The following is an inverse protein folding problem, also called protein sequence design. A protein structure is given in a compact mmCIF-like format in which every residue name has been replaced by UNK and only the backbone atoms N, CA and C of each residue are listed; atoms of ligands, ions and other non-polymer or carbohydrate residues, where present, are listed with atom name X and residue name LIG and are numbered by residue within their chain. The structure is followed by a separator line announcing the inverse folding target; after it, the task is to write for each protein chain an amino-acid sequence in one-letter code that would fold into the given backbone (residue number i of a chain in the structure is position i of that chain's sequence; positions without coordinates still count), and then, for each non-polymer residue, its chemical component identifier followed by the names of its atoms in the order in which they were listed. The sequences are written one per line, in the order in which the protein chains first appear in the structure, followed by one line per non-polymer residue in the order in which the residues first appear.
data_IF_297510397862
#
_entry.id   IF_297510397862
#
_cell.length_a   1.000
_cell.length_b   1.000
_cell.length_c   1.000
_cell.angle_alpha   90.00
_cell.angle_beta   90.00
_cell.angle_gamma   90.00
#
_symmetry.space_group_name_H-M   'P 1'
#
loop_
_entity.id
_entity.type
_entity.pdbx_description
1 polymer ?
#
# COMPACT_ATOMS: atom_id res chain seq x y z
N UNK A 1 33.03 -34.48 -0.72
CA UNK A 1 31.86 -34.06 -1.94
C UNK A 1 31.05 -33.42 -0.51
N UNK A 2 31.35 -32.37 -0.59
CA UNK A 2 30.33 -31.25 0.23
C UNK A 2 28.66 -31.34 -0.66
N UNK A 3 27.44 -32.09 -0.42
CA UNK A 3 26.60 -31.59 -1.18
C UNK A 3 26.21 -30.54 -0.94
N UNK A 4 25.94 -29.59 -2.28
CA UNK A 4 25.86 -28.23 -2.38
C UNK A 4 23.92 -28.66 -2.05
N UNK A 5 23.81 -27.96 -0.60
CA UNK A 5 22.21 -28.22 -0.70
C UNK A 5 21.61 -26.86 -1.89
N UNK A 6 21.31 -27.14 -2.94
CA UNK A 6 20.09 -26.21 -3.55
C UNK A 6 19.60 -25.30 -3.00
N UNK A 7 19.10 -24.31 -1.89
CA UNK A 7 18.37 -24.10 -1.37
C UNK A 7 17.02 -24.20 -2.53
N UNK A 8 16.29 -24.76 -2.45
CA UNK A 8 14.89 -25.51 -3.14
C UNK A 8 14.15 -24.23 -3.79
N UNK A 9 13.82 -23.52 -4.20
CA UNK A 9 13.22 -22.11 -4.26
C UNK A 9 11.73 -22.69 -3.89
N UNK A 10 11.01 -22.31 -3.10
CA UNK A 10 9.75 -23.33 -2.47
C UNK A 10 8.67 -22.54 -3.54
N UNK A 11 8.76 -21.00 -3.58
CA UNK A 11 7.27 -20.30 -4.79
C UNK A 11 7.60 -21.05 -6.30
N UNK A 12 8.85 -21.53 -6.52
CA UNK A 12 8.71 -22.29 -8.10
C UNK A 12 8.40 -23.96 -7.87
N UNK A 13 8.84 -24.54 -7.13
CA UNK A 13 8.26 -26.13 -7.07
C UNK A 13 7.36 -26.51 -6.04
N UNK A 14 7.38 -25.75 -4.78
CA UNK A 14 6.35 -26.47 -3.76
C UNK A 14 4.78 -26.63 -4.04
N UNK A 15 4.17 -26.67 -2.63
CA UNK A 15 2.71 -26.69 -2.84
C UNK A 15 1.83 -25.44 -2.73
N UNK A 16 1.58 -24.55 -3.70
CA UNK A 16 1.37 -23.67 -3.95
C UNK A 16 0.47 -23.18 -2.87
N UNK A 17 -0.65 -23.90 -2.71
CA UNK A 17 -1.74 -22.89 -1.34
C UNK A 17 -1.04 -22.65 -0.16
N UNK A 18 -0.30 -23.45 0.28
CA UNK A 18 0.43 -23.71 2.06
C UNK A 18 1.63 -22.51 1.32
N UNK A 19 2.38 -22.34 0.57
CA UNK A 19 3.00 -21.44 0.20
C UNK A 19 2.85 -20.09 0.47
N UNK A 20 1.61 -19.71 -0.56
CA UNK A 20 0.96 -18.55 -0.47
C UNK A 20 0.15 -18.28 0.70
N UNK A 21 0.08 -18.92 1.78
CA UNK A 21 -0.30 -18.58 2.75
C UNK A 21 0.72 -18.07 4.19
N UNK A 22 1.46 -18.94 3.66
CA UNK A 22 2.77 -18.72 4.51
C UNK A 22 3.78 -17.48 4.19
N UNK A 23 3.29 -16.91 3.35
CA UNK A 23 3.82 -15.42 2.44
C UNK A 23 2.88 -14.31 2.63
N UNK A 24 1.62 -14.68 2.69
CA UNK A 24 0.50 -13.72 2.63
C UNK A 24 0.28 -12.87 4.28
N UNK A 25 0.52 -14.36 5.12
CA UNK A 25 0.14 -13.54 6.95
C UNK A 25 1.50 -12.60 7.28
N UNK A 26 2.56 -12.97 6.87
CA UNK A 26 3.56 -11.82 7.48
C UNK A 26 2.92 -10.76 6.64
N UNK A 27 2.51 -10.68 5.65
CA UNK A 27 2.09 -9.32 4.48
C UNK A 27 1.37 -8.56 5.50
N UNK A 28 -0.06 -9.42 5.78
CA UNK A 28 -1.06 -8.89 6.35
C UNK A 28 -0.82 -8.52 8.21
N UNK A 29 0.18 -9.03 8.67
CA UNK A 29 0.39 -8.73 9.95
C UNK A 29 1.22 -7.71 9.95
N UNK A 30 2.38 -7.29 8.94
CA UNK A 30 3.45 -5.97 8.64
C UNK A 30 2.31 -5.15 8.10
N UNK A 31 1.36 -4.92 7.64
CA UNK A 31 0.54 -3.61 7.46
C UNK A 31 -0.18 -3.45 8.82
N UNK A 32 -0.98 -4.51 9.16
CA UNK A 32 -1.72 -4.25 10.64
C UNK A 32 -0.31 -3.52 11.67
N UNK A 33 0.54 -4.41 11.59
CA UNK A 33 1.76 -3.25 12.55
C UNK A 33 1.68 -1.66 12.09
N UNK A 34 1.79 -1.68 10.69
CA UNK A 34 1.83 -0.50 10.34
C UNK A 34 0.42 0.76 10.58
N UNK A 35 -0.76 -0.15 10.40
CA UNK A 35 -1.87 0.65 11.05
C UNK A 35 -2.10 1.46 12.48
N UNK A 36 -1.31 0.19 13.12
CA UNK A 36 -1.29 0.28 14.40
C UNK A 36 -0.49 1.03 15.27
N UNK A 37 0.91 1.74 14.39
CA UNK A 37 2.01 2.84 15.49
C UNK A 37 1.04 3.85 14.38
N UNK A 38 0.62 4.46 12.98
CA UNK A 38 -0.37 5.28 12.46
C UNK A 38 -1.41 5.68 13.49
N UNK A 39 -2.17 4.73 13.99
CA UNK A 39 -3.08 4.93 15.33
C UNK A 39 -2.68 5.08 16.13
N UNK A 40 -2.15 4.83 16.74
CA UNK A 40 -0.79 5.10 18.18
C UNK A 40 -0.44 6.45 18.16
N UNK A 41 0.37 6.81 17.22
CA UNK A 41 0.86 8.11 16.77
C UNK A 41 -0.21 9.33 16.89
N UNK A 42 -1.68 8.63 16.19
CA UNK A 42 -2.50 10.05 16.09
C UNK A 42 -3.24 9.82 17.80
N UNK A 43 -3.38 8.73 18.34
CA UNK A 43 -4.08 8.92 19.81
C UNK A 43 -3.49 9.57 20.40
N UNK A 44 -1.60 9.33 20.83
CA UNK A 44 -0.38 10.03 21.42
C UNK A 44 -1.01 11.56 21.71
N UNK A 45 -1.01 12.03 20.22
CA UNK A 45 -1.14 13.12 19.74
C UNK A 45 -2.06 13.83 20.29
N UNK A 46 -2.98 13.36 19.58
CA UNK A 46 -4.53 13.92 19.96
C UNK A 46 -5.06 13.92 21.82
N UNK A 47 -4.64 13.35 22.38
CA UNK A 47 -4.47 12.70 23.99
C UNK A 47 -3.56 14.26 24.69
N UNK A 48 -2.12 13.74 24.52
CA UNK A 48 -1.59 14.50 25.50
C UNK A 48 -0.95 16.00 25.01
N UNK A 49 -1.17 16.40 23.72
CA UNK A 49 -1.00 17.70 22.77
C UNK A 49 -2.06 18.36 22.47
N UNK A 50 -3.01 17.27 22.11
CA UNK A 50 -4.16 18.04 21.84
C UNK A 50 -5.00 18.19 20.76
N UNK A 51 -5.88 18.49 20.45
CA UNK A 51 -6.97 18.74 19.44
C UNK A 51 -6.81 19.40 18.24
N UNK A 52 -5.75 20.46 18.05
CA UNK A 52 -4.64 21.50 17.15
C UNK A 52 -3.76 20.30 16.28
N UNK A 53 -3.01 19.97 17.55
CA UNK A 53 -1.85 19.26 17.16
C UNK A 53 -2.32 17.64 16.26
N UNK A 54 -3.29 17.35 16.75
CA UNK A 54 -3.83 16.06 16.12
C UNK A 54 -4.20 16.48 14.81
N UNK A 55 -4.86 17.56 14.40
CA UNK A 55 -5.55 18.36 12.94
C UNK A 55 -4.29 18.65 12.56
N UNK A 56 -3.28 19.19 13.09
CA UNK A 56 -1.95 19.33 12.21
C UNK A 56 -1.23 17.84 11.66
N UNK A 57 -1.26 16.87 12.26
CA UNK A 57 -0.95 15.60 11.79
C UNK A 57 -1.45 14.85 11.07
N UNK A 58 -3.00 14.74 11.34
CA UNK A 58 -3.81 14.01 10.62
C UNK A 58 -4.74 14.31 9.42
N UNK A 59 -4.49 15.88 9.22
CA UNK A 59 -5.13 16.63 8.33
C UNK A 59 -4.65 16.55 7.10
N UNK A 60 -4.23 17.84 6.23
CA UNK A 60 -3.81 18.04 4.82
C UNK A 60 -2.80 17.22 5.00
N UNK A 61 -1.70 17.42 6.26
CA UNK A 61 -0.08 16.76 6.02
C UNK A 61 -0.38 15.60 6.28
N UNK A 62 -1.55 14.52 6.65
CA UNK A 62 -1.52 13.05 6.28
C UNK A 62 -1.72 12.85 4.83
N UNK A 63 -2.49 13.87 3.72
CA UNK A 63 -2.97 13.27 2.69
C UNK A 63 -2.00 13.95 1.98
N UNK A 64 -1.21 14.67 1.87
CA UNK A 64 -0.27 14.87 1.26
C UNK A 64 1.10 13.81 1.40
N UNK A 65 1.32 13.44 2.58
CA UNK A 65 2.23 12.80 2.88
C UNK A 65 2.17 11.06 1.89
N UNK A 66 0.73 10.72 2.30
CA UNK A 66 0.16 9.18 2.00
C UNK A 66 0.08 9.35 0.03
N UNK A 67 -0.16 10.75 -0.61
CA UNK A 67 -0.03 10.51 -1.79
C UNK A 67 1.74 10.52 -2.14
N UNK A 68 2.45 11.32 -1.39
CA UNK A 68 3.88 11.22 -2.39
C UNK A 68 4.22 9.31 -2.05
N UNK A 69 4.12 8.96 -0.69
CA UNK A 69 4.25 8.00 -0.03
C UNK A 69 3.91 7.08 -1.15
N UNK A 70 2.54 6.73 -1.58
CA UNK A 70 2.38 6.25 -2.31
C UNK A 70 2.67 6.06 -3.84
N UNK A 71 2.85 7.30 -4.46
CA UNK A 71 3.49 7.21 -5.35
C UNK A 71 4.78 6.56 -5.39
N UNK A 72 5.65 7.02 -4.17
CA UNK A 72 7.20 5.54 -3.85
C UNK A 72 6.86 4.35 -3.99
N UNK A 73 5.69 3.94 -3.20
CA UNK A 73 5.47 2.45 -3.15
C UNK A 73 5.26 1.84 -4.01
N UNK A 74 4.48 2.58 -5.03
CA UNK A 74 4.17 2.11 -6.41
C UNK A 74 5.32 2.02 -7.37
N UNK A 75 6.39 2.90 -7.55
CA UNK A 75 7.54 2.65 -8.06
C UNK A 75 8.29 1.72 -7.48
N UNK A 76 8.53 1.47 -6.42
CA UNK A 76 9.15 0.32 -5.56
C UNK A 76 8.79 -1.19 -5.66
N UNK A 77 7.52 -0.84 -6.54
CA UNK A 77 7.00 -2.52 -6.46
C UNK A 77 7.44 -2.80 -8.23
N UNK A 78 7.75 -1.93 -8.69
CA UNK A 78 8.42 -1.89 -10.10
C UNK A 78 9.78 -2.86 -10.00
N UNK A 79 10.60 -2.73 -8.65
CA UNK A 79 12.17 -3.66 -8.39
C UNK A 79 11.29 -5.19 -7.72
N UNK A 80 10.27 -5.24 -7.41
CA UNK A 80 9.67 -6.35 -6.65
C UNK A 80 9.41 -7.18 -7.75
N UNK A 81 8.91 -6.51 -9.17
CA UNK A 81 8.43 -7.36 -10.25
C UNK A 81 9.61 -7.94 -11.08
N UNK A 82 10.55 -6.90 -11.01
CA UNK A 82 12.11 -7.04 -11.86
C UNK A 82 12.58 -8.67 -11.18
N UNK A 83 13.29 -8.25 -9.92
CA UNK A 83 13.87 -8.87 -9.12
C UNK A 83 13.09 -10.47 -9.12
N UNK A 84 11.66 -10.32 -8.98
CA UNK A 84 10.94 -11.70 -8.97
C UNK A 84 11.33 -12.69 -9.82
N UNK A 85 11.19 -11.92 -11.37
CA UNK A 85 11.58 -12.41 -12.04
C UNK A 85 12.85 -13.26 -12.67
N UNK A 86 13.87 -11.97 -12.18
CA UNK A 86 15.26 -12.44 -12.74
C UNK A 86 15.54 -13.17 -11.29
N UNK A 87 15.15 -13.47 -10.24
CA UNK A 87 15.52 -14.13 -8.95
C UNK A 87 14.58 -16.05 -9.27
N UNK A 88 13.66 -16.08 -9.90
CA UNK A 88 13.09 -17.46 -10.45
C UNK A 88 13.59 -17.89 -11.72
N UNK A 89 14.09 -16.52 -12.83
CA UNK A 89 14.85 -17.27 -13.77
C UNK A 89 16.76 -17.59 -13.42
N UNK A 90 16.89 -17.30 -11.89
CA UNK A 90 18.22 -18.01 -11.32
C UNK A 90 19.28 -17.06 -12.17
N UNK A 91 19.11 -15.50 -12.93
CA UNK A 91 19.78 -14.73 -13.16
C UNK A 91 20.72 -13.66 -12.17
N UNK A 92 21.56 -14.33 -11.92
CA UNK A 92 22.60 -13.39 -10.48
C UNK A 92 22.99 -12.02 -10.85
N UNK A 93 23.11 -11.73 -12.14
CA UNK A 93 23.69 -10.78 -12.84
C UNK A 93 22.98 -9.65 -12.78
N UNK A 94 21.38 -9.70 -13.11
CA UNK A 94 20.94 -9.09 -13.30
C UNK A 94 19.95 -9.01 -11.90
N UNK A 95 19.89 -9.98 -10.95
CA UNK A 95 19.14 -9.85 -9.30
C UNK A 95 19.70 -8.26 -9.27
N UNK A 96 21.98 -8.67 -9.08
CA UNK A 96 22.11 -7.78 -8.32
C UNK A 96 22.32 -6.94 -9.03
N UNK A 97 22.28 -6.04 -10.63
CA UNK A 97 22.26 -5.18 -10.70
C UNK A 97 20.51 -4.47 -10.50
N UNK A 98 19.68 -5.27 -11.20
CA UNK A 98 18.44 -4.47 -10.30
C UNK A 98 18.23 -3.99 -8.68
N UNK A 99 18.96 -4.99 -7.87
CA UNK A 99 18.94 -4.52 -6.57
C UNK A 99 20.08 -3.37 -6.07
N UNK A 100 21.32 -2.91 -6.81
CA UNK A 100 21.87 -2.05 -6.49
C UNK A 100 21.64 -0.50 -7.20
N UNK A 101 20.58 -0.81 -8.54
CA UNK A 101 19.47 -0.02 -9.15
C UNK A 101 18.78 0.78 -8.59
N UNK A 102 17.97 -0.08 -7.55
CA UNK A 102 16.97 0.02 -6.89
C UNK A 102 17.13 0.74 -5.53
N UNK A 103 18.30 0.46 -4.79
CA UNK A 103 18.84 1.40 -3.86
C UNK A 103 19.28 2.95 -4.58
N UNK A 104 19.98 2.92 -5.57
CA UNK A 104 20.32 3.87 -6.11
C UNK A 104 19.50 4.76 -6.02
N UNK A 105 18.30 4.24 -6.84
CA UNK A 105 16.95 5.05 -7.28
C UNK A 105 16.29 5.29 -5.35
N UNK A 106 15.99 5.01 -4.58
CA UNK A 106 15.56 5.07 -3.35
C UNK A 106 16.51 6.26 -2.57
N UNK A 107 17.61 6.28 -2.87
CA UNK A 107 18.22 7.16 -2.12
C UNK A 107 18.26 8.65 -2.83
N UNK A 108 19.01 8.59 -4.21
CA UNK A 108 17.98 10.11 -5.13
C UNK A 108 16.75 10.39 -4.99
N UNK A 109 16.35 9.63 -5.49
CA UNK A 109 14.62 9.53 -5.44
C UNK A 109 14.35 10.63 -4.05
N UNK A 110 15.00 10.07 -3.06
CA UNK A 110 14.81 10.79 -1.53
C UNK A 110 15.36 11.97 -1.12
N UNK A 111 16.53 12.04 -1.70
CA UNK A 111 17.07 13.27 -2.10
C UNK A 111 16.38 14.41 -2.55
N UNK A 112 15.68 14.13 -3.50
CA UNK A 112 14.71 15.02 -4.66
C UNK A 112 13.68 15.29 -3.60
N UNK A 113 13.08 14.41 -3.26
CA UNK A 113 12.00 14.55 -2.50
C UNK A 113 12.22 15.00 -1.01
N UNK A 114 13.32 15.05 -0.47
CA UNK A 114 13.30 16.25 0.45
C UNK A 114 13.59 17.10 0.80
N UNK A 115 14.19 17.53 -0.56
CA UNK A 115 14.51 18.98 -1.10
C UNK A 115 13.30 19.41 -1.39
N UNK A 116 12.44 19.17 -2.37
CA UNK A 116 11.51 19.65 -2.61
C UNK A 116 10.07 19.77 -1.48
N UNK A 117 10.07 18.33 -1.00
CA UNK A 117 9.11 18.30 -0.09
C UNK A 117 9.44 19.55 1.26
N UNK A 118 9.87 19.52 1.75
CA UNK A 118 10.61 20.94 2.53
C UNK A 118 10.55 22.18 1.98
N UNK A 119 10.68 22.48 0.75
CA UNK A 119 10.69 23.73 0.06
C UNK A 119 9.17 24.19 0.11
N UNK A 120 8.60 23.20 -1.05
CA UNK A 120 7.03 23.54 -0.82
C UNK A 120 5.96 23.33 0.04
N UNK A 121 6.27 22.56 0.93
CA UNK A 121 5.21 22.27 2.26
C UNK A 121 4.40 23.25 2.86
N UNK A 122 4.92 24.36 2.92
CA UNK A 122 3.98 25.77 3.42
C UNK A 122 3.47 26.21 2.22
N UNK A 123 3.16 25.80 0.83
CA UNK A 123 2.54 26.10 -0.35
C UNK A 123 1.45 25.45 -0.43
N UNK A 124 1.51 24.00 -0.98
CA UNK A 124 0.95 22.76 -0.38
C UNK A 124 -0.40 22.83 0.21
N UNK A 125 0.05 23.30 2.03
CA UNK A 125 -0.88 23.32 2.93
C UNK A 125 -1.68 24.32 2.46
N UNK A 126 -0.78 25.85 2.08
CA UNK A 126 -2.08 26.98 1.71
C UNK A 126 -3.22 26.20 0.59
N UNK A 127 -2.75 25.70 -0.41
CA UNK A 127 -3.32 25.40 -1.15
C UNK A 127 -4.54 24.38 -0.97
N UNK A 128 -4.53 23.59 0.42
CA UNK A 128 -5.63 23.06 0.63
C UNK A 128 -5.83 23.63 2.07
N UNK A 129 -6.09 24.86 1.68
CA UNK A 129 -6.89 25.24 2.60
C UNK A 129 -6.44 24.76 4.40
N UNK A 130 -5.43 24.58 5.05
CA UNK A 130 -4.94 24.19 5.90
C UNK A 130 -5.21 25.37 6.91
N UNK A 131 -5.87 25.52 7.76
CA UNK A 131 -6.32 27.07 9.02
C UNK A 131 -4.87 27.12 9.65
N UNK A 132 -4.76 29.31 9.74
CA UNK A 132 -3.37 29.82 9.73
C UNK A 132 -3.06 29.19 11.55
N UNK A 133 -3.62 28.75 12.17
CA UNK A 133 -3.82 27.81 13.90
C UNK A 133 -2.59 26.73 13.34
N UNK A 134 -2.89 26.36 12.47
CA UNK A 134 -2.48 24.62 12.12
C UNK A 134 -1.14 24.61 11.48
N UNK A 135 -0.86 26.06 10.27
CA UNK A 135 0.18 25.79 9.50
C UNK A 135 1.54 25.75 9.99
N UNK A 136 2.13 26.22 11.39
CA UNK A 136 3.24 26.17 11.39
C UNK A 136 3.22 24.75 12.24
N UNK A 137 2.57 24.43 13.04
CA UNK A 137 3.17 22.54 13.16
C UNK A 137 2.91 21.89 12.33
N UNK A 138 1.82 22.19 11.29
CA UNK A 138 1.77 21.14 9.64
C UNK A 138 3.00 21.33 8.95
N UNK A 139 3.67 22.74 8.77
CA UNK A 139 4.82 22.49 8.54
C UNK A 139 5.88 22.41 8.92
N UNK A 140 6.07 22.62 10.22
CA UNK A 140 6.95 21.82 11.43
C UNK A 140 6.99 20.17 10.61
N UNK A 141 6.00 19.49 11.07
CA UNK A 141 5.93 18.08 10.74
C UNK A 141 6.27 17.56 9.63
N UNK A 142 5.91 18.50 8.32
CA UNK A 142 6.13 18.00 6.96
C UNK A 142 7.68 18.04 6.44
N UNK A 143 8.35 19.49 7.45
CA UNK A 143 9.71 19.44 6.94
C UNK A 143 10.65 18.09 7.80
N UNK A 144 10.35 17.96 8.89
CA UNK A 144 11.00 16.80 9.78
C UNK A 144 10.66 15.48 8.97
N UNK A 145 9.48 15.04 8.52
CA UNK A 145 9.31 13.83 8.02
C UNK A 145 9.60 13.76 6.52
N UNK A 146 9.62 14.86 5.61
CA UNK A 146 10.56 14.69 4.41
C UNK A 146 11.95 14.96 4.57
N UNK A 147 12.80 15.68 5.32
CA UNK A 147 14.01 15.13 6.28
C UNK A 147 14.38 13.57 6.27
N UNK A 148 13.67 12.71 6.91
CA UNK A 148 13.05 11.38 7.31
C UNK A 148 13.18 10.50 6.05
N UNK A 149 12.43 11.01 5.03
CA UNK A 149 11.88 10.10 4.15
C UNK A 149 12.70 9.33 3.07
N UNK A 150 13.61 9.72 3.35
CA UNK A 150 14.77 8.43 3.09
C UNK A 150 14.95 7.66 3.61
N UNK A 151 14.61 7.03 4.72
CA UNK A 151 14.44 5.80 5.62
C UNK A 151 13.21 4.91 5.42
N UNK A 152 12.41 6.09 5.07
CA UNK A 152 11.04 5.19 4.84
C UNK A 152 11.14 4.61 3.08
N UNK A 153 11.75 5.49 2.29
CA UNK A 153 12.11 5.21 1.11
C UNK A 153 13.02 3.69 0.60
N UNK A 154 14.50 3.77 1.64
CA UNK A 154 15.16 2.49 2.02
C UNK A 154 14.47 1.31 2.30
N UNK A 155 13.06 1.20 3.56
CA UNK A 155 12.86 0.35 3.76
C UNK A 155 11.96 0.15 3.14
N UNK A 156 11.39 0.47 2.44
CA UNK A 156 10.12 0.26 1.09
C UNK A 156 11.04 -0.07 0.34
N UNK A 157 11.48 -0.23 -0.36
CA UNK A 157 12.55 -0.72 -1.41
C UNK A 157 13.23 -2.02 -1.20
N UNK A 158 13.53 -2.10 -0.11
CA UNK A 158 14.90 -3.50 0.47
C UNK A 158 13.09 -3.88 0.99
N UNK A 159 11.85 -3.68 1.91
CA UNK A 159 11.10 -4.76 2.02
C UNK A 159 10.41 -5.68 0.52
N UNK A 160 10.32 -4.26 -0.32
CA UNK A 160 10.12 -5.10 -1.68
C UNK A 160 10.87 -6.07 -2.22
N UNK A 161 12.25 -5.77 -2.09
CA UNK A 161 13.13 -6.79 -2.41
C UNK A 161 13.61 -8.04 -1.81
N UNK A 162 13.17 -8.25 -0.32
CA UNK A 162 13.04 -9.34 0.32
C UNK A 162 12.13 -10.24 -0.01
N UNK A 163 10.82 -9.37 -0.32
CA UNK A 163 9.51 -9.97 -0.64
C UNK A 163 9.19 -10.62 -2.43
N UNK A 164 10.40 -10.20 -2.43
CA UNK A 164 10.37 -10.54 -4.39
C UNK A 164 11.09 -11.84 -4.36
N UNK A 165 12.09 -11.92 -3.57
CA UNK A 165 12.84 -13.22 -2.99
C UNK A 165 11.98 -14.36 -1.83
N UNK A 166 10.78 -13.79 -2.17
CA UNK A 166 10.29 -14.88 -0.91
C UNK A 166 10.03 -14.79 0.50
N UNK A 167 10.67 -13.76 0.63
CA UNK A 167 10.98 -13.19 2.36
C UNK A 167 9.65 -12.81 2.81
N UNK A 168 9.11 -12.63 3.49
CA UNK A 168 7.66 -11.79 3.59
C UNK A 168 7.86 -11.99 5.38
N UNK A 169 8.84 -12.32 5.77
CA UNK A 169 8.72 -12.94 7.65
C UNK A 169 9.65 -11.46 8.02
N UNK A 170 11.17 -11.37 7.26
CA UNK A 170 11.81 -10.35 7.73
C UNK A 170 11.25 -8.81 7.81
N UNK A 171 10.53 -8.54 6.41
CA UNK A 171 10.23 -7.50 6.77
C UNK A 171 9.25 -7.07 7.88
N UNK A 172 8.26 -7.95 7.87
CA UNK A 172 7.04 -8.16 9.06
C UNK A 172 7.92 -8.03 10.64
N UNK A 173 9.12 -8.48 10.89
CA UNK A 173 10.27 -8.49 12.28
C UNK A 173 10.49 -7.05 11.84
N UNK A 174 11.11 -6.87 10.78
CA UNK A 174 11.40 -5.03 11.21
C UNK A 174 10.22 -3.85 11.26
N UNK A 175 9.12 -4.37 10.46
CA UNK A 175 7.74 -3.30 10.85
C UNK A 175 7.46 -3.75 12.75
N UNK A 176 7.54 -4.65 13.24
CA UNK A 176 7.43 -5.17 14.90
C UNK A 176 8.38 -4.24 15.34
N UNK A 177 9.51 -4.14 14.83
CA UNK A 177 10.24 -3.57 15.77
C UNK A 177 10.10 -2.25 15.65
N UNK A 178 10.08 -1.47 14.82
CA UNK A 178 9.40 0.06 14.37
C UNK A 178 8.53 0.42 14.86
N UNK A 179 7.08 -0.24 15.06
CA UNK A 179 5.93 0.15 15.71
C UNK A 179 6.52 0.32 17.16
N UNK A 180 6.87 -0.51 17.76
CA UNK A 180 6.98 -0.44 19.50
C UNK A 180 8.56 0.63 20.00
N UNK A 181 9.09 0.51 18.30
CA UNK A 181 10.25 1.97 18.77
C UNK A 181 9.40 3.30 18.88
N UNK A 182 8.58 3.12 17.88
CA UNK A 182 7.77 4.44 17.64
C UNK A 182 7.03 4.84 18.43
N UNK A 183 6.11 3.98 18.98
CA UNK A 183 5.27 4.21 20.30
C UNK A 183 6.26 4.54 21.72
N UNK A 184 6.87 3.98 21.68
CA UNK A 184 8.02 3.91 22.99
C UNK A 184 8.59 5.68 22.58
N UNK A 185 9.16 5.58 21.59
CA UNK A 185 9.48 7.30 21.04
C UNK A 185 8.71 8.60 21.32
N UNK A 186 7.55 7.97 21.24
CA UNK A 186 6.30 9.01 20.80
C UNK A 186 5.99 9.45 22.43
N UNK A 187 6.12 8.80 23.26
CA UNK A 187 5.62 8.74 25.04
C UNK A 187 7.00 9.16 25.25
N UNK A 188 7.84 9.11 25.22
CA UNK A 188 9.29 10.18 25.59
C UNK A 188 9.15 11.24 25.06
N UNK A 189 8.96 12.02 24.01
CA UNK A 189 9.84 12.67 22.75
C UNK A 189 8.58 13.84 23.56
N UNK A 190 7.28 12.98 23.56
CA UNK A 190 5.67 14.16 23.66
C UNK A 190 5.23 14.42 25.25
N UNK A 191 5.40 13.31 25.80
CA UNK A 191 5.86 13.85 28.15
C UNK A 191 6.78 13.83 28.80
N UNK A 192 7.89 13.48 28.31
CA UNK A 192 9.49 14.17 28.97
C UNK A 192 9.68 14.84 28.54
N UNK A 193 10.19 15.02 26.95
CA UNK A 193 10.69 16.38 26.57
C UNK A 193 9.69 17.13 25.80
N UNK A 194 8.66 16.92 26.06
CA UNK A 194 7.23 17.88 25.46
C UNK A 194 7.73 18.51 24.21
N UNK A 195 8.15 18.17 23.31
CA UNK A 195 8.44 18.16 22.25
C UNK A 195 7.21 18.69 20.98
N UNK A 196 5.72 18.04 21.54
CA UNK A 196 4.61 18.01 20.82
C UNK A 196 4.76 17.29 19.54
N UNK A 197 4.12 18.16 18.32
CA UNK A 197 3.96 17.61 17.11
C UNK A 197 5.42 17.11 16.70
N UNK A 198 6.82 17.86 16.52
CA UNK A 198 7.94 17.52 16.42
C UNK A 198 8.33 16.25 17.04
N UNK A 199 8.04 16.38 18.62
CA UNK A 199 8.34 14.57 19.04
C UNK A 199 7.48 13.61 18.07
N UNK A 200 6.04 13.61 17.83
CA UNK A 200 5.49 12.52 16.61
C UNK A 200 6.39 12.58 15.69
N UNK A 201 7.00 13.38 14.62
CA UNK A 201 7.55 13.25 13.62
C UNK A 201 8.76 12.88 13.80
N UNK A 202 9.61 13.06 15.00
CA UNK A 202 11.28 12.30 15.24
C UNK A 202 10.74 11.12 15.37
N UNK A 203 10.12 10.51 16.11
CA UNK A 203 9.85 9.19 16.50
C UNK A 203 9.39 8.86 15.32
N UNK A 204 8.63 9.08 14.63
CA UNK A 204 8.37 8.39 13.00
C UNK A 204 9.75 7.88 12.20
N UNK A 205 10.12 9.78 12.78
CA UNK A 205 11.66 9.22 11.35
C UNK A 205 12.72 8.38 12.09
N UNK A 206 12.95 8.61 13.50
CA UNK A 206 13.95 7.17 14.10
C UNK A 206 13.56 6.02 13.98
N UNK A 207 12.24 5.89 14.25
CA UNK A 207 11.92 4.31 14.05
C UNK A 207 12.22 3.70 12.61
N UNK A 208 11.56 4.32 11.49
CA UNK A 208 11.93 4.22 10.28
C UNK A 208 12.95 3.93 9.96
N UNK A 209 14.43 4.68 10.52
CA UNK A 209 15.62 4.36 10.28
C UNK A 209 16.22 3.20 10.73
N UNK A 210 15.44 2.77 12.30
CA UNK A 210 16.25 1.86 13.04
C UNK A 210 15.69 0.92 11.26
N UNK A 211 14.08 0.36 10.86
CA UNK A 211 13.82 -0.53 10.24
C UNK A 211 14.46 -0.19 8.82
N UNK A 212 15.08 1.16 8.41
CA UNK A 212 15.66 0.65 7.03
C UNK A 212 17.42 0.27 7.55
N UNK A 213 17.71 0.62 8.81
CA UNK A 213 19.22 -0.40 8.69
C UNK A 213 19.06 -1.52 8.66
N UNK A 214 18.15 -2.11 9.14
CA UNK A 214 17.63 -3.77 9.89
C UNK A 214 17.55 -4.05 8.29
N UNK A 215 16.57 -3.74 7.06
CA UNK A 215 16.51 -4.44 5.91
C UNK A 215 17.93 -4.25 5.37
N UNK A 216 18.24 -2.76 5.14
CA UNK A 216 19.72 -2.98 4.28
C UNK A 216 20.70 -3.66 4.87
N UNK A 217 20.98 -4.29 6.33
CA UNK A 217 21.62 -5.16 7.31
C UNK A 217 21.23 -6.57 7.25
N UNK A 218 20.24 -6.76 6.61
CA UNK A 218 19.51 -7.96 5.48
C UNK A 218 19.87 -8.51 4.74
N UNK A 219 19.95 -7.21 3.69
CA UNK A 219 20.69 -7.46 2.55
C UNK A 219 21.87 -7.73 2.08
N UNK A 220 22.73 -6.99 2.68
CA UNK A 220 23.93 -7.21 3.04
C UNK A 220 25.05 -8.47 3.47
N UNK A 221 23.84 -9.30 4.39
CA UNK A 221 23.92 -10.95 4.89
C UNK A 221 23.11 -11.65 3.93
N UNK A 222 22.79 -11.31 3.04
CA UNK A 222 21.80 -12.21 2.45
C UNK A 222 22.83 -13.48 1.31
N UNK A 223 22.40 -14.32 1.25
CA UNK A 223 22.83 -15.45 0.08
C UNK A 223 23.62 -15.02 -1.56
N UNK A 224 24.58 -15.55 -1.92
CA UNK A 224 24.89 -14.98 -2.80
C UNK A 224 24.11 -14.51 -4.34
N UNK A 225 22.91 -15.19 -4.33
CA UNK A 225 21.80 -14.14 -5.33
C UNK A 225 21.37 -12.75 -4.98
N UNK A 226 21.34 -12.50 -3.62
CA UNK A 226 20.43 -11.46 -3.30
C UNK A 226 21.72 -11.17 -2.14
N UNK A 227 23.12 -10.23 -2.89
CA UNK A 227 23.50 -9.34 -2.12
C UNK A 227 23.84 -8.10 -2.11
N UNK A 228 23.53 -6.92 -1.42
CA UNK A 228 23.75 -5.62 -1.28
C UNK A 228 25.20 -5.17 -0.90
N UNK A 229 26.02 -4.72 -1.98
CA UNK A 229 27.29 -4.32 -1.43
C UNK A 229 27.23 -2.51 -1.70
N UNK A 230 27.27 -1.81 -0.44
CA UNK A 230 27.19 -0.73 -0.80
C UNK A 230 28.68 0.05 -1.54
N UNK A 231 28.94 -0.27 -2.18
CA UNK A 231 30.42 0.34 -3.11
C UNK A 231 29.74 0.35 -4.24
N UNK A 232 28.98 -0.60 -4.47
CA UNK A 232 27.91 -0.93 -6.00
C UNK A 232 27.18 -0.55 -6.42
N UNK A 233 26.42 0.55 -5.22
CA UNK A 233 25.34 0.99 -5.53
C UNK A 233 25.44 2.24 -6.78
N UNK A 234 24.64 1.74 -7.90
CA UNK A 234 25.37 2.27 -8.99
C UNK A 234 23.75 2.37 -9.60
N UNK A 235 23.37 3.07 -10.83
CA UNK A 235 22.21 3.03 -11.82
C UNK A 235 23.18 2.16 -12.85
N UNK A 236 22.29 0.82 -13.06
CA UNK A 236 22.61 0.57 -14.75
C UNK A 236 21.55 0.32 -15.00
N UNK A 237 21.51 1.05 -16.63
CA UNK A 237 20.71 1.83 -17.23
C UNK A 237 19.36 0.67 -17.58
N UNK A 238 20.01 -0.35 -18.08
CA UNK A 238 18.70 -1.52 -18.15
C UNK A 238 17.83 -1.30 -16.88
N UNK A 239 18.13 -1.75 -15.99
CA UNK A 239 17.54 -1.79 -15.09
C UNK A 239 16.68 -0.78 -14.22
N UNK A 240 17.26 0.34 -14.48
CA UNK A 240 16.64 1.62 -14.27
C UNK A 240 15.43 1.53 -15.24
N UNK A 241 15.51 1.51 -16.45
CA UNK A 241 14.48 2.13 -16.93
C UNK A 241 13.13 0.76 -17.23
N UNK A 242 13.65 -0.74 -16.69
CA UNK A 242 12.87 -1.63 -16.54
C UNK A 242 12.19 -1.36 -15.56
N UNK A 243 12.66 -0.40 -14.51
CA UNK A 243 11.93 -0.21 -12.78
C UNK A 243 11.29 1.23 -13.03
N UNK A 244 11.54 1.83 -14.30
CA UNK A 244 11.05 2.50 -14.19
C UNK A 244 9.68 2.50 -15.19
N UNK A 245 9.56 1.70 -16.30
CA UNK A 245 8.28 1.69 -16.66
C UNK A 245 7.52 0.42 -16.25
N UNK A 246 7.72 -0.38 -15.16
CA UNK A 246 6.87 -0.92 -14.14
C UNK A 246 6.58 -0.50 -13.15
N UNK A 247 7.42 0.57 -12.52
CA UNK A 247 7.02 1.48 -11.38
C UNK A 247 6.31 2.43 -11.39
N UNK A 248 6.52 3.49 -12.40
CA UNK A 248 6.07 4.42 -13.10
C UNK A 248 3.79 4.71 -13.14
N UNK A 249 3.86 3.57 -14.34
CA UNK A 249 2.26 3.03 -14.14
C UNK A 249 1.72 2.92 -13.04
N UNK A 250 2.80 2.05 -12.16
CA UNK A 250 1.92 1.62 -10.73
C UNK A 250 1.70 3.05 -9.68
N UNK A 251 2.60 3.41 -9.71
CA UNK A 251 2.77 4.90 -9.19
C UNK A 251 1.65 6.01 -9.43
N UNK A 252 1.42 5.87 -10.46
CA UNK A 252 0.45 6.43 -11.01
C UNK A 252 -0.97 6.17 -10.94
N UNK A 253 -1.04 4.74 -11.09
CA UNK A 253 -2.44 3.91 -10.37
C UNK A 253 -2.62 4.47 -9.55
N UNK A 254 -1.87 4.52 -8.17
CA UNK A 254 -2.31 4.62 -7.14
C UNK A 254 -1.90 6.48 -6.57
N UNK A 255 -1.59 6.74 -7.06
CA UNK A 255 -2.22 8.57 -7.33
C UNK A 255 -3.89 9.00 -7.66
N UNK A 256 -3.73 8.20 -9.08
CA UNK A 256 -5.25 8.21 -9.42
C UNK A 256 -6.19 8.29 -8.63
N UNK A 257 -6.37 6.51 -7.78
CA UNK A 257 -6.88 6.21 -6.70
C UNK A 257 -7.43 6.67 -5.74
N UNK A 258 -5.89 7.72 -5.30
CA UNK A 258 -6.41 8.27 -3.90
C UNK A 258 -6.99 9.67 -4.20
N UNK A 259 -6.74 10.20 -5.55
CA UNK A 259 -7.66 11.39 -5.96
C UNK A 259 -9.17 11.03 -6.34
N UNK A 260 -9.20 10.06 -6.64
CA UNK A 260 -10.85 9.48 -6.85
C UNK A 260 -11.74 9.32 -5.74
N UNK A 261 -10.60 8.48 -4.99
CA UNK A 261 -11.13 8.86 -3.37
C UNK A 261 -11.64 10.31 -2.64
N UNK A 262 -10.39 10.99 -2.96
CA UNK A 262 -10.50 12.28 -2.44
C UNK A 262 -12.22 13.36 -3.23
N UNK A 263 -12.24 13.08 -4.59
CA UNK A 263 -13.53 13.24 -5.35
C UNK A 263 -15.04 12.72 -4.09
N UNK A 264 -14.72 11.17 -4.51
CA UNK A 264 -16.10 10.49 -3.13
C UNK A 264 -16.17 11.79 -2.37
N UNK A 265 -15.13 11.82 -1.00
CA UNK A 265 -14.57 12.43 0.00
C UNK A 265 -15.30 13.78 -0.07
N UNK A 266 -15.22 14.50 -0.88
CA UNK A 266 -15.70 15.81 -1.31
C UNK A 266 -17.44 15.64 -1.49
N UNK A 267 -17.92 14.79 -1.95
CA UNK A 267 -19.38 14.36 -2.38
C UNK A 267 -20.22 14.14 -1.13
N UNK A 268 -19.30 13.77 -0.24
CA UNK A 268 -20.09 12.67 0.82
C UNK A 268 -20.17 14.00 2.18
N UNK A 269 -19.19 14.89 2.02
CA UNK A 269 -19.24 16.26 2.98
C UNK A 269 -20.56 16.92 2.52
N UNK A 270 -21.27 16.84 1.35
CA UNK A 270 -22.06 17.40 1.45
C UNK A 270 -23.33 17.06 2.19
N UNK A 271 -23.56 16.20 2.67
CA UNK A 271 -24.40 15.32 3.08
C UNK A 271 -24.87 15.30 4.22
N UNK A 272 -23.79 16.22 5.37
CA UNK A 272 -23.73 17.02 6.43
C UNK A 272 -22.88 15.95 7.20
N UNK A 273 -22.45 15.96 8.69
CA UNK A 273 -21.87 15.73 9.66
C UNK A 273 -21.81 14.49 10.39
N UNK A 274 -22.99 14.29 10.32
CA UNK A 274 -23.52 12.41 10.09
C UNK A 274 -22.93 11.14 9.53
N UNK A 275 -23.05 11.74 7.99
CA UNK A 275 -22.29 11.05 6.89
C UNK A 275 -21.12 11.28 6.57
N UNK A 276 -20.37 12.26 7.26
CA UNK A 276 -18.98 12.38 7.19
C UNK A 276 -18.21 11.30 8.75
N UNK A 277 -18.83 11.33 9.63
CA UNK A 277 -18.76 10.50 10.56
C UNK A 277 -18.68 9.35 10.57
N UNK A 278 -20.08 8.58 9.70
CA UNK A 278 -20.58 7.52 9.35
C UNK A 278 -19.13 6.91 8.23
N UNK A 279 -18.72 7.80 7.29
CA UNK A 279 -17.83 7.36 6.18
C UNK A 279 -16.17 6.99 6.61
N UNK A 280 -16.54 7.90 7.53
CA UNK A 280 -14.98 7.85 8.24
C UNK A 280 -14.57 6.73 9.62
N UNK A 281 -15.93 6.33 9.91
CA UNK A 281 -16.04 5.22 10.75
C UNK A 281 -16.31 3.57 9.72
N UNK A 282 -16.68 3.51 8.80
CA UNK A 282 -16.87 3.03 7.34
C UNK A 282 -15.44 2.59 7.18
N UNK A 283 -14.49 3.72 6.82
CA UNK A 283 -12.85 3.68 6.31
C UNK A 283 -12.29 2.74 7.21
N UNK A 284 -12.24 2.68 8.54
CA UNK A 284 -11.60 2.10 9.26
C UNK A 284 -11.76 1.15 9.56
N UNK A 285 -13.19 0.62 9.55
CA UNK A 285 -13.59 -0.69 9.35
C UNK A 285 -13.47 -1.70 8.05
N UNK A 286 -13.17 -0.92 7.19
CA UNK A 286 -13.11 -1.48 5.58
C UNK A 286 -12.21 -1.39 5.03
N UNK A 287 -10.86 -1.01 5.94
CA UNK A 287 -9.52 -0.81 6.21
C UNK A 287 -9.18 -2.27 6.14
N UNK A 288 -9.69 -3.31 7.19
CA UNK A 288 -9.65 -4.35 7.29
C UNK A 288 -9.54 -5.50 6.46
N UNK A 289 -10.46 -5.42 5.47
CA UNK A 289 -10.92 -5.87 4.09
C UNK A 289 -9.77 -5.46 2.80
N UNK A 290 -8.93 -4.34 3.38
CA UNK A 290 -7.97 -3.56 1.82
C UNK A 290 -6.87 -4.43 2.30
N UNK A 291 -6.78 -4.02 3.60
CA UNK A 291 -4.83 -5.27 4.15
C UNK A 291 -4.95 -6.38 3.91
N UNK A 292 -5.97 -6.94 3.63
CA UNK A 292 -6.39 -8.93 3.48
C UNK A 292 -6.00 -9.14 2.11
N UNK A 293 -7.07 -7.92 1.17
CA UNK A 293 -7.17 -8.38 -0.75
C UNK A 293 -5.49 -7.68 -0.46
N UNK A 294 -4.87 -6.42 -0.42
CA UNK A 294 -3.50 -6.08 -0.87
C UNK A 294 -2.87 -7.11 -0.42
N UNK A 295 -2.42 -7.63 0.63
CA UNK A 295 -1.39 -8.81 0.96
C UNK A 295 -1.39 -10.05 -0.09
N UNK A 296 -3.08 -10.47 -0.39
CA UNK A 296 -3.19 -11.35 -1.81
C UNK A 296 -2.11 -11.29 -3.04
N UNK A 297 -2.78 -9.73 -3.75
CA UNK A 297 -2.07 -8.68 -4.41
C UNK A 297 -0.67 -9.03 -4.81
N UNK A 298 0.17 -8.52 -3.64
CA UNK A 298 1.72 -8.57 -3.68
C UNK A 298 1.97 -9.90 -3.59
N UNK A 299 1.18 -11.52 -2.84
CA UNK A 299 2.27 -12.33 -3.17
C UNK A 299 1.73 -12.92 -4.00
N UNK A 300 0.30 -12.61 -5.37
CA UNK A 300 0.14 -13.18 -6.48
C UNK A 300 1.52 -12.74 -7.52
N UNK A 301 1.06 -10.97 -7.26
CA UNK A 301 2.74 -10.64 -7.70
C UNK A 301 4.32 -11.16 -8.05
N UNK A 302 4.52 -11.57 -6.88
CA UNK A 302 5.75 -12.18 -6.39
C UNK A 302 5.68 -13.66 -6.88
N UNK A 303 4.68 -14.69 -6.55
CA UNK A 303 4.33 -15.78 -7.08
C UNK A 303 4.41 -16.04 -8.68
N UNK A 304 3.90 -14.95 -9.64
CA UNK A 304 3.29 -15.20 -10.80
C UNK A 304 5.39 -14.49 -11.24
N UNK A 305 5.72 -13.52 -10.82
CA UNK A 305 7.18 -13.04 -11.54
C UNK A 305 7.79 -14.45 -11.43
N UNK A 306 7.99 -15.21 -10.05
CA UNK A 306 9.19 -15.89 -10.21
C UNK A 306 8.65 -17.26 -10.72
N UNK A 307 7.38 -17.09 -11.08
CA UNK A 307 7.12 -18.24 -11.78
C UNK A 307 7.73 -17.89 -13.47
N UNK A 308 7.12 -16.90 -13.75
CA UNK A 308 7.35 -16.43 -15.11
C UNK A 308 8.50 -16.64 -15.67
N UNK A 309 9.55 -15.82 -14.56
CA UNK A 309 11.13 -15.86 -14.90
C UNK A 309 11.52 -17.12 -14.73
N UNK A 310 11.73 -17.83 -13.78
CA UNK A 310 11.68 -19.45 -14.32
C UNK A 310 10.65 -20.02 -15.67
N UNK A 311 10.09 -19.64 -16.33
CA UNK A 311 9.33 -19.98 -17.64
C UNK A 311 8.23 -21.40 -17.10
N UNK A 312 7.60 -21.12 -16.09
CA UNK A 312 6.87 -22.34 -15.19
C UNK A 312 5.12 -22.06 -15.62
N UNK A 313 4.94 -21.25 -16.67
CA UNK A 313 3.74 -20.88 -17.19
C UNK A 313 2.17 -21.84 -16.50
N UNK A 314 2.71 -22.57 -16.73
CA UNK A 314 1.64 -23.44 -15.74
C UNK A 314 1.17 -23.29 -14.15
N UNK A 315 2.63 -23.73 -13.67
CA UNK A 315 2.47 -23.10 -12.45
C UNK A 315 2.33 -21.74 -11.93
N UNK A 316 2.36 -20.59 -13.13
CA UNK A 316 1.95 -19.51 -13.09
C UNK A 316 0.40 -19.27 -12.85
N UNK A 317 -0.38 -20.03 -13.70
CA UNK A 317 -1.95 -20.07 -14.25
C UNK A 317 -2.44 -20.95 -12.93
N UNK A 318 -1.52 -21.54 -12.12
CA UNK A 318 -2.04 -22.40 -11.07
C UNK A 318 -2.22 -21.28 -9.78
N UNK A 319 -0.84 -20.66 -9.65
CA UNK A 319 -0.78 -19.79 -8.24
C UNK A 319 -1.99 -18.41 -9.06
N UNK A 320 -2.05 -17.94 -9.61
CA UNK A 320 -3.34 -17.39 -9.86
C UNK A 320 -4.64 -17.54 -9.62
N UNK A 321 -5.04 -18.72 -9.93
CA UNK A 321 -6.46 -19.37 -9.90
C UNK A 321 -6.67 -19.65 -8.73
N UNK A 322 -5.28 -20.19 -7.78
CA UNK A 322 -5.54 -20.29 -6.33
C UNK A 322 -5.95 -18.99 -5.19
N UNK A 323 -4.85 -18.24 -5.95
CA UNK A 323 -4.97 -17.23 -5.13
C UNK A 323 -5.99 -16.53 -5.15
N UNK A 324 -7.33 -16.00 -6.14
CA UNK A 324 -8.36 -15.95 -6.52
C UNK A 324 -9.36 -16.58 -5.44
N UNK A 325 -9.08 -17.99 -6.02
CA UNK A 325 -9.95 -18.47 -4.93
C UNK A 325 -9.99 -18.41 -3.23
N UNK A 326 -8.40 -18.56 -2.95
CA UNK A 326 -8.36 -17.94 -1.02
C UNK A 326 -9.01 -16.31 -0.97
N UNK A 327 -8.60 -15.47 -1.92
CA UNK A 327 -9.01 -14.36 -1.79
C UNK A 327 -10.72 -14.17 -2.10
N UNK A 328 -11.57 -14.76 -2.41
CA UNK A 328 -12.64 -15.00 -2.45
C UNK A 328 -13.50 -15.20 -1.50
N UNK A 329 -12.72 -16.49 -0.63
CA UNK A 329 -12.93 -17.23 0.26
C UNK A 329 -12.78 -16.27 1.90
N UNK A 330 -11.61 -15.26 1.56
CA UNK A 330 -11.63 -14.25 2.57
C UNK A 330 -12.52 -12.98 2.26
N UNK A 331 -13.21 -12.84 1.12
CA UNK A 331 -13.66 -11.64 0.97
C UNK A 331 -15.30 -12.13 0.85
N UNK A 332 -15.58 -13.12 1.18
CA UNK A 332 -17.31 -13.89 1.61
C UNK A 332 -16.61 -13.95 2.87
N UNK A 333 -15.73 -14.84 3.67
CA UNK A 333 -15.76 -14.23 5.35
C UNK A 333 -16.03 -13.13 5.56
N UNK A 334 -14.97 -11.63 5.44
CA UNK A 334 -15.53 -10.36 5.62
C UNK A 334 -16.92 -10.15 5.25
N UNK A 335 -17.36 -10.39 4.41
CA UNK A 335 -18.69 -9.92 3.98
C UNK A 335 -19.58 -10.38 4.82
N UNK A 336 -19.58 -11.88 5.52
CA UNK A 336 -20.65 -12.31 6.20
C UNK A 336 -19.87 -11.44 7.75
N UNK A 337 -19.27 -11.35 8.11
CA UNK A 337 -18.62 -10.55 9.34
C UNK A 337 -19.09 -9.11 9.86
N UNK A 338 -19.02 -8.35 8.66
CA UNK A 338 -19.85 -7.21 7.81
C UNK A 338 -21.25 -7.28 8.26
N UNK A 339 -21.56 -8.43 7.93
CA UNK A 339 -23.24 -7.82 7.37
C UNK A 339 -23.43 -8.14 8.68
N UNK A 340 -22.99 -9.79 9.92
CA UNK A 340 -23.52 -9.74 11.37
C UNK A 340 -22.91 -9.13 12.43
N UNK A 341 -21.42 -8.90 12.38
CA UNK A 341 -20.94 -7.84 13.23
C UNK A 341 -21.24 -6.60 12.94
N UNK A 342 -21.55 -5.60 11.92
CA UNK A 342 -20.78 -4.72 11.60
C UNK A 342 -21.77 -3.77 12.52
N UNK A 343 -22.85 -3.49 12.77
CA UNK A 343 -23.41 -2.53 13.69
C UNK A 343 -22.30 -2.65 15.64
N UNK A 344 -21.82 -4.13 15.81
CA UNK A 344 -20.60 -3.71 16.84
C UNK A 344 -19.45 -3.30 16.13
N UNK A 345 -19.40 -3.28 15.21
CA UNK A 345 -18.00 -2.69 14.56
C UNK A 345 -18.00 -1.58 14.38
N UNK A 346 -19.35 -0.13 14.73
CA UNK A 346 -19.32 0.45 14.15
C UNK A 346 -19.42 1.54 15.90
N UNK A 347 -19.92 0.71 16.79
CA UNK A 347 -20.00 0.73 18.33
C UNK A 347 -18.41 1.00 18.73
N UNK A 348 -17.33 0.64 17.81
CA UNK A 348 -16.19 0.65 18.75
C UNK A 348 -15.80 2.65 18.32
N UNK A 349 -16.75 3.23 17.31
CA UNK A 349 -16.36 4.67 16.90
C UNK A 349 -17.08 5.55 17.10
N UNK A 350 -18.59 4.96 17.53
CA UNK A 350 -19.27 5.90 17.94
C UNK A 350 -20.44 5.13 18.56
N UNK A 351 -21.26 5.86 19.37
CA UNK A 351 -22.71 5.68 20.00
C UNK A 351 -23.62 5.90 19.47
N UNK A 352 -23.72 7.10 18.49
CA UNK A 352 -24.96 7.77 17.68
C UNK A 352 -25.20 6.80 16.23
N UNK A 353 -26.65 6.57 16.61
CA UNK A 353 -27.19 5.52 15.79
C UNK A 353 -27.63 5.96 14.95
N UNK A 354 -27.98 7.44 14.51
CA UNK A 354 -28.07 8.08 13.15
C UNK A 354 -26.54 7.59 12.54
N UNK A 355 -25.25 7.46 13.17
CA UNK A 355 -24.05 7.72 12.16
C UNK A 355 -23.72 6.09 12.34
N UNK A 356 -24.31 5.33 13.20
CA UNK A 356 -24.59 3.94 12.62
C UNK A 356 -25.19 3.28 11.71
N UNK A 357 -26.20 3.65 11.59
CA UNK A 357 -27.67 3.27 10.74
C UNK A 357 -26.96 3.81 9.40
N UNK A 358 -26.36 4.84 9.12
CA UNK A 358 -26.04 5.52 7.45
C UNK A 358 -24.82 4.43 7.73
N UNK A 359 -23.59 4.33 8.05
CA UNK A 359 -22.84 3.69 7.99
C UNK A 359 -22.87 2.07 8.06
N UNK A 360 -24.15 1.58 8.63
CA UNK A 360 -24.65 0.12 7.94
C UNK A 360 -25.08 0.29 6.61
N UNK A 361 -25.87 1.22 6.34
CA UNK A 361 -26.47 1.42 5.03
C UNK A 361 -24.84 1.56 3.44
N UNK A 362 -23.74 1.90 4.38
CA UNK A 362 -22.81 2.26 3.12
C UNK A 362 -22.35 0.33 3.13
N UNK A 363 -22.30 0.04 4.12
CA UNK A 363 -21.67 -1.47 4.81
C UNK A 363 -22.32 -2.76 3.50
N UNK A 364 -23.58 -2.46 3.81
CA UNK A 364 -24.50 -3.67 2.92
C UNK A 364 -24.59 -3.14 1.53
N UNK A 365 -24.53 -1.76 1.61
CA UNK A 365 -24.11 -1.78 -0.31
C UNK A 365 -22.79 -2.08 -0.80
N UNK A 366 -21.76 -1.99 -0.40
CA UNK A 366 -20.33 -2.29 -0.69
C UNK A 366 -19.96 -3.80 -0.55
N UNK A 367 -19.66 -4.03 0.82
CA UNK A 367 -19.00 -5.58 1.43
C UNK A 367 -19.78 -6.79 0.22
N UNK A 368 -20.98 -6.83 -0.48
CA UNK A 368 -21.46 -7.38 -1.61
C UNK A 368 -20.71 -7.92 -2.57
N UNK A 369 -20.00 -6.33 -2.84
CA UNK A 369 -19.32 -6.54 -4.16
C UNK A 369 -17.87 -6.50 -3.95
N UNK A 370 -17.46 -6.26 -2.60
CA UNK A 370 -16.10 -7.17 -2.48
C UNK A 370 -15.12 -8.24 -3.28
N UNK A 371 -16.09 -8.86 -3.24
CA UNK A 371 -15.52 -10.31 -4.62
C UNK A 371 -15.05 -9.79 -6.33
N UNK A 372 -15.65 -8.29 -6.36
CA UNK A 372 -15.28 -8.01 -7.94
C UNK A 372 -14.01 -7.64 -7.45
N UNK A 373 -13.75 -6.91 -6.76
CA UNK A 373 -12.24 -6.23 -6.52
C UNK A 373 -11.78 -7.60 -6.04
N UNK A 374 -11.57 -8.68 -6.34
CA UNK A 374 -10.87 -9.64 -5.66
C UNK A 374 -10.02 -9.62 -7.01
N UNK A 375 -11.14 -9.60 -8.25
CA UNK A 375 -10.54 -10.26 -9.41
C UNK A 375 -9.22 -8.88 -10.08
N UNK A 376 -10.17 -7.84 -9.79
CA UNK A 376 -9.12 -6.21 -10.32
C UNK A 376 -7.99 -6.59 -9.69
N UNK A 377 -7.84 -6.64 -8.51
CA UNK A 377 -6.22 -6.42 -7.71
C UNK A 377 -5.67 -7.94 -7.84
N UNK A 378 -5.95 -9.00 -7.87
CA UNK A 378 -5.29 -10.23 -7.94
C UNK A 378 -4.90 -10.51 -9.64
N UNK A 379 -5.96 -10.04 -10.53
CA UNK A 379 -5.61 -10.26 -12.04
C UNK A 379 -4.71 -8.65 -12.20
N UNK A 380 -4.50 -7.46 -11.76
CA UNK A 380 -3.82 -6.92 -12.19
C UNK A 380 -2.47 -7.14 -11.39
N UNK A 381 -2.27 -7.82 -10.06
CA UNK A 381 -0.82 -8.02 -9.54
C UNK A 381 -0.32 -9.16 -10.52
N UNK A 382 -1.11 -10.24 -10.77
CA UNK A 382 -0.35 -11.05 -11.90
C UNK A 382 -0.34 -10.83 -13.24
N UNK A 383 -0.79 -9.72 -13.84
CA UNK A 383 -0.56 -8.97 -15.30
C UNK A 383 1.31 -8.25 -14.55
N UNK A 384 1.10 -7.90 -13.45
CA UNK A 384 2.52 -7.20 -12.92
C UNK A 384 3.34 -7.71 -12.98
N UNK A 385 3.21 -9.30 -12.42
CA UNK A 385 4.40 -10.01 -12.03
C UNK A 385 4.22 -10.61 -13.60
N UNK A 386 4.11 -10.33 -14.90
CA UNK A 386 4.76 -11.14 -15.76
C UNK A 386 5.63 -9.42 -16.76
N UNK A 387 5.04 -8.44 -16.06
CA UNK A 387 5.68 -6.82 -16.33
C UNK A 387 4.86 -6.56 -17.42
N UNK A 388 3.35 -6.75 -17.53
CA UNK A 388 2.49 -6.09 -18.23
C UNK A 388 1.78 -5.05 -17.06
N UNK A 389 2.24 -3.92 -17.12
CA UNK A 389 1.59 -2.92 -16.16
C UNK A 389 1.04 -1.45 -16.99
N UNK A 390 0.91 -1.52 -18.11
CA UNK A 390 0.48 -0.16 -19.16
C UNK A 390 -1.27 -0.58 -18.39
N UNK A 391 -2.17 -2.08 -19.28
CA UNK A 391 -2.79 -2.45 -19.43
C UNK A 391 -3.71 -2.23 -18.04
N UNK A 392 -2.68 -3.17 -17.38
CA UNK A 392 -3.77 -2.91 -16.22
C UNK A 392 -3.98 -1.21 -15.44
N UNK A 393 -2.94 -0.41 -15.68
CA UNK A 393 -2.83 0.46 -15.20
C UNK A 393 -4.31 1.13 -16.13
N UNK A 394 -4.35 1.42 -17.39
CA UNK A 394 -5.29 2.26 -17.91
C UNK A 394 -6.66 1.51 -17.49
N UNK A 395 -7.02 0.46 -17.44
CA UNK A 395 -8.26 -0.67 -17.04
C UNK A 395 -8.71 -0.04 -15.22
N UNK A 396 -7.58 0.11 -14.49
CA UNK A 396 -7.83 0.62 -13.16
C UNK A 396 -7.92 2.58 -12.87
N UNK A 397 -7.58 2.94 -13.79
CA UNK A 397 -7.34 4.53 -13.96
C UNK A 397 -9.12 4.84 -14.82
N UNK A 398 -9.37 4.14 -15.81
CA UNK A 398 -10.08 4.37 -16.65
C UNK A 398 -11.45 3.79 -15.87
N UNK A 399 -11.63 2.52 -15.54
CA UNK A 399 -12.69 1.79 -14.90
C UNK A 399 -12.72 2.13 -13.35
N UNK A 400 -12.05 2.29 -12.80
CA UNK A 400 -12.09 2.59 -11.33
C UNK A 400 -12.32 4.11 -11.41
N UNK A 401 -11.13 4.83 -11.65
CA UNK A 401 -10.95 6.52 -11.12
C UNK A 401 -11.99 7.22 -12.06
N UNK A 402 -11.69 7.13 -13.32
CA UNK A 402 -12.71 8.26 -14.29
C UNK A 402 -14.29 7.79 -14.27
N UNK A 403 -14.66 6.37 -14.54
CA UNK A 403 -15.45 6.35 -14.66
C UNK A 403 -16.56 7.14 -13.34
N UNK A 404 -15.70 6.77 -11.86
CA UNK A 404 -16.08 7.07 -10.76
C UNK A 404 -16.63 8.35 -10.21
N UNK A 405 -15.24 9.37 -11.06
CA UNK A 405 -15.76 10.70 -11.53
C UNK A 405 -17.04 11.41 -12.37
N UNK A 406 -17.07 10.43 -13.09
CA UNK A 406 -17.65 10.63 -13.87
C UNK A 406 -19.17 10.28 -13.87
N UNK A 407 -19.67 9.48 -12.45
CA UNK A 407 -20.50 9.11 -12.12
C UNK A 407 -20.94 10.20 -11.11
N UNK A 408 -20.15 10.72 -10.47
CA UNK A 408 -20.24 11.60 -9.39
C UNK A 408 -20.90 13.01 -10.11
N UNK A 409 -20.21 13.26 -11.82
CA UNK A 409 -20.65 14.37 -12.16
C UNK A 409 -21.89 14.16 -12.59
N UNK A 410 -22.06 13.46 -13.32
CA UNK A 410 -23.40 13.30 -14.33
C UNK A 410 -24.49 12.46 -13.85
N UNK A 411 -24.34 10.97 -13.06
CA UNK A 411 -25.27 10.21 -12.38
C UNK A 411 -25.79 10.66 -11.01
N UNK A 412 -24.54 11.54 -10.48
CA UNK A 412 -25.37 11.90 -8.55
C UNK A 412 -26.30 12.80 -8.94
N UNK A 413 -26.41 14.30 -9.80
CA UNK A 413 -27.31 14.87 -10.06
C UNK A 413 -28.87 14.82 -10.64
N UNK A 414 -28.62 13.77 -11.66
CA UNK A 414 -30.04 13.03 -11.72
C UNK A 414 -30.54 12.52 -10.47
N UNK A 415 -30.09 11.55 -9.80
CA UNK A 415 -30.69 11.30 -8.59
C UNK A 415 -29.86 11.31 -6.99
N UNK A 416 -30.04 12.50 -6.62
CA UNK A 416 -29.52 13.11 -5.95
C UNK A 416 -29.46 11.84 -4.32
N UNK A 417 -28.48 11.73 -4.07
CA UNK A 417 -28.18 10.77 -2.33
C UNK A 417 -27.29 9.98 -2.16
N UNK A 418 -27.28 9.68 -1.02
CA UNK A 418 -26.11 8.85 -0.38
C UNK A 418 -25.99 7.56 -1.11
N UNK A 419 -26.90 7.14 -1.67
CA UNK A 419 -26.55 4.94 -1.85
C UNK A 419 -26.27 5.51 -3.50
N UNK A 420 -26.89 6.67 -4.04
CA UNK A 420 -26.48 7.03 -5.61
C UNK A 420 -24.79 7.31 -5.52
N UNK A 421 -24.33 7.80 -4.79
CA UNK A 421 -22.63 7.81 -4.28
C UNK A 421 -22.00 6.69 -4.40
N UNK A 422 -22.56 5.95 -3.11
CA UNK A 422 -21.95 4.69 -2.62
C UNK A 422 -22.36 3.36 -4.02
N UNK A 423 -23.11 3.50 -4.55
CA UNK A 423 -23.32 2.60 -5.71
C UNK A 423 -22.49 2.50 -6.75
N UNK A 424 -21.58 3.62 -7.03
CA UNK A 424 -20.25 3.88 -7.98
C UNK A 424 -19.59 3.15 -7.60
N UNK A 425 -19.30 2.26 -6.33
CA UNK A 425 -18.51 1.36 -5.85
C UNK A 425 -19.03 0.38 -7.14
N UNK A 426 -19.75 -0.91 -6.62
CA UNK A 426 -20.49 -1.55 -7.31
C UNK A 426 -20.12 -1.76 -8.53
N UNK A 427 -20.52 -0.73 -9.19
CA UNK A 427 -20.72 -0.19 -10.64
C UNK A 427 -19.09 -0.32 -11.61
N UNK A 428 -18.27 0.39 -10.89
CA UNK A 428 -16.86 0.81 -11.30
C UNK A 428 -15.92 -0.52 -11.26
N UNK A 429 -16.72 -1.30 -9.91
CA UNK A 429 -15.55 -2.66 -10.08
C UNK A 429 -16.38 -3.48 -10.69
N UNK A 430 -17.32 -3.46 -11.22
CA UNK A 430 -18.30 -4.87 -11.71
C UNK A 430 -17.50 -4.46 -13.28
N UNK A 431 -17.64 -2.97 -13.84
CA UNK A 431 -16.96 -2.86 -15.20
C UNK A 431 -15.19 -3.30 -15.32
N UNK A 432 -14.82 -2.81 -14.40
CA UNK A 432 -13.52 -3.22 -14.32
C UNK A 432 -12.72 -4.47 -14.26
N UNK A 433 -13.73 -5.42 -13.66
CA UNK A 433 -13.35 -7.06 -13.01
C UNK A 433 -13.49 -7.54 -14.25
N UNK A 434 -14.80 -6.75 -14.98
CA UNK A 434 -14.77 -7.80 -16.58
C UNK A 434 -13.95 -7.49 -17.69
N UNK A 435 -13.10 -6.43 -17.94
CA UNK A 435 -12.07 -6.13 -18.45
C UNK A 435 -11.32 -6.87 -17.83
N UNK A 436 -10.74 -7.19 -16.65
CA UNK A 436 -9.23 -7.58 -16.53
C UNK A 436 -9.65 -9.05 -16.58
N UNK A 437 -10.71 -9.44 -16.37
CA UNK A 437 -10.65 -11.22 -16.70
C UNK A 437 -10.71 -11.42 -18.43
N UNK A 438 -11.60 -10.26 -19.01
CA UNK A 438 -11.31 -10.83 -20.17
C UNK A 438 -9.66 -10.69 -21.00
N UNK A 439 -9.31 -9.74 -20.81
CA UNK A 439 -7.83 -9.32 -20.64
C UNK A 439 -6.56 -10.50 -20.01
N UNK A 440 -7.07 -10.40 -19.07
CA UNK A 440 -6.43 -11.89 -18.44
C UNK A 440 -6.68 -13.32 -19.12
N UNK A 441 -7.94 -13.53 -19.45
CA UNK A 441 -8.08 -14.73 -20.75
C UNK A 441 -7.34 -14.53 -21.94
N UNK A 442 -7.29 -13.74 -22.50
CA UNK A 442 -6.88 -13.34 -23.91
C UNK A 442 -5.27 -13.27 -23.54
N UNK A 443 -4.51 -12.59 -22.53
CA UNK A 443 -2.94 -12.69 -22.94
C UNK A 443 -2.52 -14.12 -22.18
N UNK A 444 -3.36 -14.71 -21.04
CA UNK A 444 -2.68 -16.18 -21.04
C UNK A 444 -2.84 -17.08 -21.69
N UNK A 445 -3.26 -17.02 -22.61
CA UNK A 445 -3.78 -17.85 -24.11
C UNK A 445 -2.42 -17.90 -24.73
N UNK A 446 -1.85 -16.69 -24.85
CA UNK A 446 -0.64 -16.55 -25.24
C UNK A 446 0.77 -16.69 -24.77
N UNK A 447 0.99 -17.46 -23.20
CA UNK A 447 1.80 -17.37 -22.62
C UNK A 447 1.83 -19.24 -22.44
#
# INVERSE_FOLDING_TARGET
MKQETTSTNQITEGVIWKQLLLFFFPIVMGTFFQQLYNTADTVIVGRFVGKEALASVGGSTAQIVNLIVGFFVGLASGATVIISQFYGAQDKRNVDRSLHTAFAFSIVGSVFITILGIAIAPWLLKIMNTPENLLTDSVLYMRIYFAGILFVFIYNVGSSILRAVGDSKRPLYYLIVCCILNIVLDLILILVFHMGVAGAAIATVVSQAVSAILVTRALMKSDDLLHLELKEIRFYKAALLSLIWIGLPTGIQSTMYNASNMFIQASLNTFGTDTMAAWTAFGKIDALYWMVNSAFGIAVTTFVGQNYGAGKYDRMKKCVRIGISMALIASLIFTIIFFLGGRSLFHLFTDDTAVIDIGMQMLHLIAPSYFLFVFIELLSGALRGTGDVIIPMIMTCGGICLLRVLWIIFIVPLKPGLETIIFSYPVTWFITAVLFIIYYIWKSRKL
#
